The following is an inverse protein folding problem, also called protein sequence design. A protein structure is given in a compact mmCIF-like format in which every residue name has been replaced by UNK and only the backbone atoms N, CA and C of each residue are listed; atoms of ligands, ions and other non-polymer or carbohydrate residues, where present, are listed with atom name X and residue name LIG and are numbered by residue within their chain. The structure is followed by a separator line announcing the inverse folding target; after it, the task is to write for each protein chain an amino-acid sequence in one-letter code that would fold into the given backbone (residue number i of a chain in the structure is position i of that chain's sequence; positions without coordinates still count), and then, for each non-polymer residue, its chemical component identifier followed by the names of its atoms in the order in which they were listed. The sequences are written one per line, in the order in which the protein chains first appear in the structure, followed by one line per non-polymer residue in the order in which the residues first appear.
data_IF_057146984963
#
_entry.id   IF_057146984963
#
_cell.length_a   1.000
_cell.length_b   1.000
_cell.length_c   1.000
_cell.angle_alpha   90.00
_cell.angle_beta   90.00
_cell.angle_gamma   90.00
#
_symmetry.space_group_name_H-M   'P 1'
#
loop_
_entity.id
_entity.type
_entity.pdbx_description
1 polymer ?
#
# COMPACT_ATOMS: atom_id res chain seq x y z
N UNK A 1 -52.85 53.96 -13.90
CA UNK A 1 -52.04 54.57 -13.04
C UNK A 1 -51.00 54.09 -12.16
N UNK A 2 -49.15 53.97 -13.27
CA UNK A 2 -48.57 54.04 -12.01
C UNK A 2 -47.25 54.82 -12.77
N UNK A 3 -47.13 55.89 -12.33
CA UNK A 3 -45.82 56.72 -12.04
C UNK A 3 -44.44 56.07 -11.53
N UNK A 4 -43.46 55.96 -12.55
CA UNK A 4 -42.32 56.89 -12.26
C UNK A 4 -41.22 56.50 -11.76
N UNK A 5 -39.88 56.59 -12.19
CA UNK A 5 -39.42 57.30 -11.33
C UNK A 5 -37.58 57.34 -12.58
N UNK A 6 -37.55 58.61 -12.59
CA UNK A 6 -35.97 59.21 -13.53
C UNK A 6 -34.77 59.90 -12.58
N UNK A 7 -33.66 59.24 -12.57
CA UNK A 7 -32.69 59.61 -12.10
C UNK A 7 -31.44 60.33 -13.36
N UNK A 8 -31.33 61.68 -12.44
CA UNK A 8 -30.07 62.46 -13.47
C UNK A 8 -29.23 62.45 -13.23
N UNK A 9 -28.50 62.78 -14.66
CA UNK A 9 -27.06 63.24 -14.85
C UNK A 9 -26.63 64.37 -14.24
N UNK A 10 -25.42 64.84 -14.11
CA UNK A 10 -24.59 65.51 -14.14
C UNK A 10 -23.01 65.04 -14.09
N UNK A 11 -22.49 66.55 -14.50
CA UNK A 11 -20.88 66.42 -14.69
C UNK A 11 -20.27 67.07 -14.50
N UNK A 12 -19.09 66.92 -14.34
CA UNK A 12 -17.37 67.51 -14.24
C UNK A 12 -16.71 67.51 -13.35
N UNK A 13 -15.56 67.57 -13.82
CA UNK A 13 -14.07 68.20 -12.52
C UNK A 13 -12.77 66.92 -12.81
N UNK A 14 -12.12 67.71 -13.92
CA UNK A 14 -10.77 66.95 -14.18
C UNK A 14 -9.89 66.96 -13.02
N UNK A 15 -9.27 65.73 -12.57
CA UNK A 15 -7.79 66.34 -11.82
C UNK A 15 -6.81 65.53 -12.74
N UNK A 16 -5.66 65.74 -13.51
CA UNK A 16 -4.83 64.83 -14.11
C UNK A 16 -3.46 65.31 -13.04
N UNK A 17 -2.95 64.16 -12.07
CA UNK A 17 -1.47 64.07 -11.86
C UNK A 17 -0.70 62.61 -12.31
N UNK A 18 -0.05 62.77 -13.21
CA UNK A 18 0.87 62.15 -13.28
C UNK A 18 2.30 62.30 -12.73
N UNK A 19 2.64 61.48 -11.48
CA UNK A 19 3.67 61.10 -10.93
C UNK A 19 4.00 59.66 -10.73
N UNK A 20 5.04 59.21 -12.07
CA UNK A 20 5.65 57.77 -11.81
C UNK A 20 6.72 58.55 -11.11
N UNK A 21 6.98 57.07 -10.04
CA UNK A 21 8.08 57.01 -9.08
C UNK A 21 8.23 55.34 -9.28
N UNK A 22 9.02 54.91 -10.13
CA UNK A 22 9.29 53.55 -10.24
C UNK A 22 10.16 53.38 -8.97
N UNK A 23 10.19 52.70 -7.63
CA UNK A 23 11.44 52.42 -6.43
C UNK A 23 11.43 51.02 -6.65
N UNK A 24 12.21 50.17 -6.56
CA UNK A 24 12.60 48.50 -6.65
C UNK A 24 11.87 48.47 -5.10
N UNK A 25 10.81 48.36 -4.87
CA UNK A 25 10.09 48.08 -3.56
C UNK A 25 9.25 46.54 -4.38
N UNK A 26 10.06 45.18 -3.62
CA UNK A 26 8.87 43.65 -3.83
C UNK A 26 8.62 44.00 -3.14
N UNK A 27 7.01 42.74 -3.99
CA UNK A 27 5.51 42.57 -3.49
C UNK A 27 4.52 43.80 -3.66
N UNK A 28 3.83 43.07 -4.79
CA UNK A 28 2.43 43.64 -5.49
C UNK A 28 1.80 42.86 -6.88
N UNK A 29 1.67 41.72 -7.18
CA UNK A 29 -0.10 41.21 -6.70
C UNK A 29 -0.68 40.80 -7.93
N UNK A 30 -1.16 39.96 -8.42
CA UNK A 30 -1.61 38.98 -7.31
C UNK A 30 -0.84 37.36 -8.17
N UNK A 31 0.42 37.66 -7.97
CA UNK A 31 1.03 36.18 -8.08
C UNK A 31 0.52 34.75 -7.93
N UNK A 32 -0.22 34.41 -9.04
CA UNK A 32 -0.68 32.56 -9.04
C UNK A 32 -0.28 32.21 -8.01
N UNK A 33 -1.06 31.71 -7.13
CA UNK A 33 -1.03 30.63 -5.92
C UNK A 33 0.26 29.48 -6.72
N UNK A 34 1.40 29.55 -5.63
CA UNK A 34 2.42 28.17 -5.96
C UNK A 34 1.97 27.25 -5.74
N UNK A 35 1.00 26.66 -5.63
CA UNK A 35 0.40 25.27 -6.38
C UNK A 35 1.68 24.48 -6.38
N UNK A 36 2.16 23.88 -5.17
CA UNK A 36 3.09 22.95 -5.38
C UNK A 36 2.55 21.95 -6.63
N UNK A 37 3.34 22.40 -7.64
CA UNK A 37 2.88 21.30 -9.01
C UNK A 37 3.50 20.00 -8.42
N UNK A 38 1.93 19.51 -8.50
CA UNK A 38 2.17 17.74 -8.87
C UNK A 38 2.43 17.35 -9.84
N UNK A 39 3.57 16.73 -9.98
CA UNK A 39 3.89 15.97 -11.75
C UNK A 39 2.33 15.78 -12.21
N UNK A 40 2.41 16.56 -13.14
CA UNK A 40 1.53 15.98 -13.74
C UNK A 40 1.81 14.48 -14.45
N UNK A 41 1.42 13.25 -14.09
CA UNK A 41 1.87 12.38 -15.03
C UNK A 41 1.26 12.32 -16.39
N UNK A 42 1.97 12.01 -17.56
CA UNK A 42 1.79 12.63 -19.24
C UNK A 42 0.14 12.09 -18.99
N UNK A 43 -1.03 13.03 -19.81
CA UNK A 43 -2.30 12.68 -20.26
C UNK A 43 -2.12 11.17 -21.09
N UNK A 44 -2.80 10.26 -20.21
CA UNK A 44 -2.61 8.62 -20.41
C UNK A 44 -2.40 7.99 -19.50
N UNK A 45 -1.80 7.55 -18.49
CA UNK A 45 -1.62 7.36 -17.37
C UNK A 45 -2.94 7.06 -16.65
N UNK A 46 -3.91 5.98 -17.50
CA UNK A 46 -4.92 5.18 -16.33
C UNK A 46 -4.35 4.79 -15.77
N UNK A 47 -4.50 3.90 -14.31
CA UNK A 47 -3.98 2.77 -13.41
C UNK A 47 -4.12 2.14 -14.65
N UNK A 48 -2.91 0.95 -14.74
CA UNK A 48 -2.59 0.08 -15.37
C UNK A 48 -3.70 -0.77 -14.70
N UNK A 49 -5.12 -1.46 -15.41
CA UNK A 49 -5.76 -2.74 -14.90
C UNK A 49 -5.27 -3.42 -14.17
N UNK A 50 -5.32 -3.88 -12.82
CA UNK A 50 -4.32 -4.70 -12.50
C UNK A 50 -5.00 -6.14 -13.17
N UNK A 51 -3.54 -7.44 -13.00
CA UNK A 51 -3.66 -8.18 -13.67
C UNK A 51 -4.89 -9.39 -12.80
N UNK A 52 -6.15 -9.57 -13.53
CA UNK A 52 -7.10 -9.97 -12.99
C UNK A 52 -6.80 -11.47 -12.12
N UNK A 53 -4.96 -12.18 -12.64
CA UNK A 53 -4.50 -12.96 -11.86
C UNK A 53 -3.87 -12.98 -10.65
N UNK A 54 -3.15 -11.68 -10.47
CA UNK A 54 -2.71 -11.67 -9.02
C UNK A 54 -4.09 -10.89 -8.29
N UNK A 55 -5.11 -10.49 -8.47
CA UNK A 55 -6.34 -10.12 -8.04
C UNK A 55 -7.07 -11.56 -7.41
N UNK A 56 -6.54 -12.36 -8.36
CA UNK A 56 -7.72 -13.90 -7.67
C UNK A 56 -6.93 -14.76 -6.81
N UNK A 57 -5.62 -14.69 -7.03
CA UNK A 57 -4.19 -14.67 -5.93
C UNK A 57 -4.54 -14.54 -4.47
N UNK A 58 -4.32 -13.20 -4.13
CA UNK A 58 -4.93 -12.18 -3.41
C UNK A 58 -5.99 -12.25 -2.47
N UNK A 59 -6.92 -12.66 -3.20
CA UNK A 59 -8.60 -13.40 -2.48
C UNK A 59 -8.09 -14.34 -2.34
N UNK A 60 -7.40 -15.76 -2.89
CA UNK A 60 -7.23 -16.91 -2.21
C UNK A 60 -6.33 -16.95 -1.11
N UNK A 61 -5.17 -16.31 -0.89
CA UNK A 61 -4.79 -16.17 -0.06
C UNK A 61 -5.19 -15.34 1.27
N UNK A 62 -5.80 -14.43 0.94
CA UNK A 62 -6.66 -13.62 2.11
C UNK A 62 -7.58 -14.97 2.67
N UNK A 63 -8.54 -15.72 2.05
CA UNK A 63 -9.08 -16.70 2.42
C UNK A 63 -8.33 -18.08 2.91
N UNK A 64 -6.99 -18.18 2.28
CA UNK A 64 -6.36 -19.41 3.77
C UNK A 64 -6.09 -18.67 4.81
N UNK A 65 -5.70 -16.92 4.82
CA UNK A 65 -5.38 -17.14 6.03
C UNK A 65 -6.39 -17.19 6.73
N UNK A 66 -7.58 -16.41 7.11
CA UNK A 66 -8.58 -16.31 7.71
C UNK A 66 -8.76 -17.91 8.10
N UNK A 67 -9.19 -18.86 7.45
CA UNK A 67 -9.34 -20.61 7.17
C UNK A 67 -8.37 -20.78 8.02
N UNK A 68 -6.95 -20.71 8.21
CA UNK A 68 -5.50 -21.12 8.53
C UNK A 68 -6.13 -21.02 10.06
N UNK A 69 -6.09 -19.56 10.08
CA UNK A 69 -6.13 -19.04 11.43
C UNK A 69 -7.35 -20.19 12.36
N UNK A 70 -7.97 -20.22 11.83
CA UNK A 70 -9.74 -20.76 12.33
C UNK A 70 -9.29 -22.30 12.53
N UNK A 71 -8.79 -23.15 12.24
CA UNK A 71 -8.89 -24.02 12.08
C UNK A 71 -7.75 -24.84 13.14
N UNK A 72 -8.75 -26.10 13.59
CA UNK A 72 -8.38 -26.84 15.00
C UNK A 72 -7.12 -28.07 14.52
N UNK A 73 -7.01 -28.05 13.20
CA UNK A 73 -5.84 -28.89 12.92
C UNK A 73 -5.18 -28.52 11.79
N UNK A 74 -3.98 -27.47 12.35
CA UNK A 74 -3.42 -26.68 10.61
C UNK A 74 -2.68 -27.77 9.89
N UNK A 75 -2.25 -28.72 10.28
CA UNK A 75 -1.62 -30.04 9.98
C UNK A 75 -2.15 -30.83 8.36
N UNK A 76 -3.41 -30.59 8.85
CA UNK A 76 -4.71 -31.29 7.87
C UNK A 76 -5.02 -29.87 7.08
N UNK A 77 -5.37 -28.79 7.20
CA UNK A 77 -5.51 -28.14 6.70
C UNK A 77 -4.82 -27.66 6.14
N UNK A 78 -3.27 -27.68 6.19
CA UNK A 78 -2.29 -27.33 5.09
C UNK A 78 -2.40 -28.79 3.99
N UNK A 79 -2.54 -29.80 4.28
CA UNK A 79 -2.72 -31.23 3.01
C UNK A 79 -4.00 -31.06 2.07
N UNK A 80 -5.01 -30.36 3.06
CA UNK A 80 -6.09 -29.85 2.15
C UNK A 80 -6.09 -28.98 1.21
N UNK A 81 -5.18 -27.62 1.48
CA UNK A 81 -4.95 -26.55 0.87
C UNK A 81 -3.58 -26.97 -0.27
N UNK A 82 -3.33 -27.91 -0.07
CA UNK A 82 -2.76 -28.68 -1.30
C UNK A 82 -0.71 -28.09 -0.71
N UNK A 83 -0.51 -27.75 0.25
CA UNK A 83 1.09 -27.05 0.57
C UNK A 83 1.99 -28.62 1.12
N UNK A 84 2.71 -28.47 0.02
CA UNK A 84 3.75 -29.96 1.37
C UNK A 84 4.41 -29.85 2.51
N UNK A 85 4.60 -30.70 3.06
CA UNK A 85 5.48 -30.46 4.13
C UNK A 85 7.23 -31.25 3.50
N UNK A 86 7.37 -31.51 2.24
CA UNK A 86 8.52 -31.76 1.72
C UNK A 86 7.73 -31.83 0.42
N UNK A 87 8.44 -30.83 0.01
CA UNK A 87 8.52 -30.56 -1.36
C UNK A 87 9.49 -30.73 -2.63
N UNK A 88 9.02 -30.26 -3.44
CA UNK A 88 10.54 -30.50 -4.43
C UNK A 88 10.32 -29.33 -5.95
N UNK A 89 11.16 -28.31 -6.19
CA UNK A 89 10.82 -27.46 -7.48
C UNK A 89 11.36 -28.22 -8.34
N UNK A 90 11.36 -27.69 -9.89
CA UNK A 90 11.15 -28.42 -11.10
C UNK A 90 12.61 -28.37 -11.46
N UNK A 91 13.61 -28.24 -10.49
CA UNK A 91 15.34 -28.25 -10.67
C UNK A 91 15.66 -29.65 -9.27
N UNK A 92 14.30 -30.03 -8.95
CA UNK A 92 14.40 -31.02 -8.13
C UNK A 92 15.34 -31.26 -6.46
N UNK A 93 15.21 -29.76 -6.10
CA UNK A 93 15.54 -29.34 -4.96
C UNK A 93 14.48 -29.47 -4.14
N UNK A 94 14.90 -30.05 -2.83
CA UNK A 94 14.11 -30.39 -2.14
C UNK A 94 14.01 -29.24 -0.88
N UNK A 95 12.79 -29.39 -0.63
CA UNK A 95 12.42 -28.66 0.75
C UNK A 95 11.43 -28.92 1.98
N UNK A 96 11.96 -28.63 3.04
CA UNK A 96 11.44 -29.16 4.35
C UNK A 96 10.52 -28.16 4.76
N UNK A 97 9.25 -27.72 4.73
CA UNK A 97 8.43 -27.21 5.77
C UNK A 97 8.67 -27.43 7.08
N UNK A 98 9.18 -26.30 7.93
CA UNK A 98 9.19 -25.82 8.84
C UNK A 98 7.89 -25.54 9.99
N UNK A 99 7.89 -24.06 9.10
CA UNK A 99 6.93 -23.02 9.97
C UNK A 99 5.88 -22.47 8.47
N UNK A 100 4.64 -22.15 9.29
CA UNK A 100 3.68 -20.99 8.31
C UNK A 100 3.61 -20.02 9.36
N UNK A 101 4.00 -18.74 8.80
CA UNK A 101 3.72 -17.33 9.35
C UNK A 101 3.01 -16.37 9.13
N UNK A 102 2.06 -16.29 10.11
CA UNK A 102 0.73 -15.20 9.77
C UNK A 102 1.21 -13.62 10.30
N UNK A 103 1.35 -12.68 9.45
CA UNK A 103 1.98 -11.53 10.42
C UNK A 103 0.83 -10.33 10.12
N UNK A 104 0.16 -9.80 11.43
CA UNK A 104 -0.42 -8.45 11.10
C UNK A 104 0.37 -6.99 11.40
N UNK A 105 0.50 -6.59 10.48
CA UNK A 105 1.37 -5.27 10.85
C UNK A 105 0.29 -4.42 10.43
N UNK A 106 -0.13 -3.08 11.28
CA UNK A 106 -0.57 -1.84 11.87
C UNK A 106 0.23 -0.93 11.43
N UNK A 107 0.04 0.06 10.62
CA UNK A 107 1.39 1.66 10.87
C UNK A 107 0.15 2.31 11.51
N UNK A 108 0.66 2.99 12.58
CA UNK A 108 -0.29 3.93 13.81
C UNK A 108 0.46 5.31 13.39
N UNK A 109 1.54 5.86 13.26
CA UNK A 109 2.37 6.60 13.18
C UNK A 109 3.05 6.90 12.28
N UNK A 110 3.80 8.72 12.10
CA UNK A 110 4.74 8.88 10.74
C UNK A 110 5.80 9.34 11.78
N UNK A 111 7.00 9.67 11.44
CA UNK A 111 7.93 10.42 11.73
C UNK A 111 8.61 11.29 11.01
N UNK A 112 8.80 12.62 11.24
CA UNK A 112 9.04 13.55 10.57
C UNK A 112 10.15 14.22 11.08
N UNK A 113 11.39 14.46 10.19
CA UNK A 113 12.84 15.28 10.35
C UNK A 113 12.12 16.67 9.80
N UNK A 114 12.52 17.49 11.68
CA UNK A 114 12.43 18.95 11.39
C UNK A 114 13.70 19.69 10.61
N UNK A 115 13.42 20.80 9.95
CA UNK A 115 14.13 21.38 9.06
C UNK A 115 15.10 21.97 9.98
N UNK A 116 16.49 22.38 9.74
CA UNK A 116 17.49 22.76 10.37
C UNK A 116 17.73 22.19 11.60
N UNK A 117 17.75 21.12 12.25
CA UNK A 117 17.81 20.61 13.16
C UNK A 117 18.34 19.15 13.73
N UNK A 118 18.82 18.77 14.45
CA UNK A 118 18.84 17.11 14.99
C UNK A 118 17.27 16.47 15.69
N UNK A 119 15.97 17.01 16.16
CA UNK A 119 14.85 16.78 16.48
C UNK A 119 14.01 15.95 14.91
N UNK A 120 12.88 15.53 15.50
CA UNK A 120 11.88 15.00 14.62
C UNK A 120 10.47 14.78 15.70
N UNK A 121 9.53 14.88 14.57
CA UNK A 121 8.16 15.43 14.87
C UNK A 121 7.20 13.72 14.82
N UNK A 122 6.68 13.41 15.69
CA UNK A 122 6.05 12.22 15.63
C UNK A 122 4.62 12.75 15.25
N UNK A 123 3.43 12.24 14.04
CA UNK A 123 2.65 12.10 14.25
C UNK A 123 1.26 11.11 14.30
N UNK A 124 0.64 10.42 14.83
CA UNK A 124 -0.23 9.58 14.88
C UNK A 124 -0.98 9.60 13.44
N UNK A 125 -1.30 8.35 13.18
CA UNK A 125 -2.03 8.57 11.80
C UNK A 125 -3.55 8.46 11.92
N UNK A 126 -4.36 9.01 11.61
CA UNK A 126 -5.73 9.13 11.71
C UNK A 126 -6.20 7.55 11.28
N UNK A 127 -7.33 6.97 11.93
CA UNK A 127 -7.85 5.96 11.37
C UNK A 127 -8.40 5.58 10.04
N UNK A 128 -8.57 6.78 9.07
CA UNK A 128 -8.32 6.90 7.46
C UNK A 128 -7.14 6.09 6.66
N UNK A 129 -6.16 6.71 7.48
CA UNK A 129 -4.48 6.32 6.91
C UNK A 129 -3.76 5.09 8.02
N UNK A 130 -4.69 4.72 8.55
CA UNK A 130 -3.96 3.87 9.43
C UNK A 130 -3.70 2.50 7.86
N UNK A 131 -2.64 1.67 7.77
CA UNK A 131 -2.45 0.98 6.47
C UNK A 131 -2.99 -0.71 7.58
N UNK A 132 -3.55 -1.40 7.77
CA UNK A 132 -3.36 -3.19 7.92
C UNK A 132 -2.95 -3.76 7.15
N UNK A 133 -2.03 -4.42 7.00
CA UNK A 133 -1.51 -5.37 6.08
C UNK A 133 -1.46 -6.77 6.97
N UNK A 134 -1.83 -7.94 6.17
CA UNK A 134 -1.60 -9.33 6.52
C UNK A 134 -0.62 -9.66 5.49
N UNK A 135 0.32 -10.42 6.07
CA UNK A 135 1.54 -11.48 5.57
C UNK A 135 1.27 -12.56 5.35
N UNK A 136 1.45 -13.53 5.00
CA UNK A 136 1.41 -15.06 4.98
C UNK A 136 3.34 -15.26 4.56
N UNK A 137 3.79 -15.99 5.25
CA UNK A 137 4.48 -17.37 4.21
C UNK A 137 4.70 -18.65 5.06
N UNK A 138 5.58 -19.68 4.09
CA UNK A 138 5.75 -20.63 4.52
C UNK A 138 7.47 -20.75 4.60
N UNK A 139 8.14 -21.23 5.64
CA UNK A 139 9.39 -21.14 5.99
C UNK A 139 9.75 -22.46 5.70
N UNK A 140 10.66 -22.82 4.72
CA UNK A 140 11.09 -24.61 3.87
C UNK A 140 12.68 -24.21 4.42
N UNK A 141 13.01 -25.36 4.71
CA UNK A 141 14.44 -25.38 4.89
C UNK A 141 15.02 -26.15 3.64
N UNK A 142 15.89 -25.76 2.39
CA UNK A 142 15.84 -26.11 1.50
C UNK A 142 17.50 -26.96 1.39
N UNK A 143 17.78 -27.64 2.29
CA UNK A 143 19.10 -28.35 2.83
C UNK A 143 20.22 -27.67 3.01
N UNK A 144 20.66 -25.64 2.58
CA UNK A 144 21.36 -24.91 2.99
C UNK A 144 20.68 -24.51 4.01
N UNK A 145 19.71 -23.66 3.80
CA UNK A 145 19.22 -22.42 4.56
C UNK A 145 17.94 -22.80 4.86
N UNK A 146 17.09 -21.71 5.92
CA UNK A 146 15.64 -21.39 5.73
C UNK A 146 15.25 -20.66 4.61
N UNK A 147 14.84 -20.49 3.83
CA UNK A 147 13.91 -19.86 2.57
C UNK A 147 12.36 -19.75 3.17
N UNK A 148 11.75 -18.03 2.88
CA UNK A 148 10.98 -17.64 3.17
C UNK A 148 10.09 -18.16 1.59
N UNK A 149 9.02 -19.05 1.24
CA UNK A 149 7.92 -18.59 0.55
C UNK A 149 6.63 -18.48 0.74
N UNK A 150 5.78 -17.72 -0.56
CA UNK A 150 4.81 -17.11 -0.42
C UNK A 150 3.91 -18.25 -0.36
N UNK A 151 2.33 -18.04 -0.75
CA UNK A 151 1.23 -18.88 -0.94
C UNK A 151 1.50 -19.77 -2.62
N UNK A 152 1.68 -18.36 -3.41
CA UNK A 152 1.82 -19.45 -5.34
C UNK A 152 3.30 -20.14 -5.38
N UNK A 153 4.40 -19.87 -4.24
CA UNK A 153 5.43 -20.70 -4.74
C UNK A 153 5.90 -21.88 -3.86
N UNK A 154 5.08 -22.29 -2.57
CA UNK A 154 4.69 -22.99 -1.61
C UNK A 154 3.86 -23.88 -2.62
N UNK A 155 2.49 -23.79 -3.02
CA UNK A 155 1.88 -24.05 -3.84
C UNK A 155 2.35 -25.08 -5.18
N UNK A 156 3.27 -24.48 -5.72
CA UNK A 156 3.56 -24.50 -6.73
C UNK A 156 4.62 -26.03 -6.61
N UNK A 157 5.40 -26.51 -5.70
CA UNK A 157 6.17 -26.85 -5.04
C UNK A 157 5.18 -28.50 -5.41
N UNK A 158 6.30 -29.38 -5.69
CA UNK A 158 5.62 -31.23 -5.96
C UNK A 158 5.54 -31.48 -4.77
N UNK A 159 4.69 -31.95 -4.19
CA UNK A 159 4.45 -32.85 -3.45
C UNK A 159 5.17 -34.44 -2.73
N UNK A 160 6.26 -34.99 -2.29
CA UNK A 160 6.66 -35.78 -1.59
C UNK A 160 7.05 -36.03 -0.15
N UNK A 161 5.46 -35.22 0.36
CA UNK A 161 5.27 -35.56 1.90
C UNK A 161 4.92 -37.22 1.86
N UNK A 162 5.02 -37.67 1.03
CA UNK A 162 4.66 -39.14 1.57
C UNK A 162 5.81 -40.02 1.67
N UNK A 163 6.77 -39.28 0.88
CA UNK A 163 8.46 -39.89 0.89
C UNK A 163 8.74 -40.23 2.32
N UNK A 164 8.62 -39.00 3.00
CA UNK A 164 8.93 -38.94 4.37
C UNK A 164 8.33 -39.32 5.84
N UNK A 165 7.55 -40.58 5.37
CA UNK A 165 6.69 -40.90 6.26
C UNK A 165 7.30 -41.37 7.75
N UNK A 166 7.62 -41.01 9.07
CA UNK A 166 7.77 -41.64 10.07
C UNK A 166 6.66 -42.53 10.29
N UNK A 167 7.08 -44.15 10.98
CA UNK A 167 5.95 -44.20 11.16
C UNK A 167 5.83 -44.30 12.62
N UNK A 168 4.71 -43.44 13.29
CA UNK A 168 4.32 -43.59 14.30
C UNK A 168 3.68 -45.07 15.08
N UNK A 169 4.28 -45.67 15.93
CA UNK A 169 3.90 -46.98 16.96
C UNK A 169 2.61 -46.56 17.38
N UNK A 170 1.37 -46.91 16.95
CA UNK A 170 -0.01 -46.73 17.40
C UNK A 170 0.38 -47.00 19.46
N UNK A 171 -0.31 -46.51 19.99
CA UNK A 171 -0.30 -46.04 21.82
C UNK A 171 -1.70 -47.38 22.12
#
# INVERSE_FOLDING_TARGET
MHDGHDHPHEHMGGHSHSHAHAGPGHNAGPGRNVQWQTPHLPHGHAPQPEDPRTTDLDLVEAAFVEAFSAASDPTSFLRVAGIPFVGEDETGRRFHLLRVEVEDRVDVGAVAPLLGGAGVRYDPLPAKMTSRRRALAFLFHDGRAVVRLDFAAARALSDRSAASRFDTPSA
#
